data_IF_896633764013
#
_entry.id   IF_896633764013
#
_cell.length_a   1.000
_cell.length_b   1.000
_cell.length_c   1.000
_cell.angle_alpha   90.00
_cell.angle_beta   90.00
_cell.angle_gamma   90.00
#
_symmetry.space_group_name_H-M   'P 1'
#
loop_
_entity.id
_entity.type
_entity.pdbx_description
1 polymer ?
#
# COMPACT_ATOMS: atom_id res chain seq x y z
N UNK A 1 30.97 28.10 13.30
CA UNK A 1 30.09 28.40 12.22
C UNK A 1 29.68 26.91 11.57
N UNK A 2 28.45 26.75 11.95
CA UNK A 2 27.91 25.38 11.66
C UNK A 2 26.77 25.31 10.30
N UNK A 3 27.17 25.48 9.17
CA UNK A 3 25.61 25.35 7.87
C UNK A 3 25.36 23.88 8.16
N UNK A 4 23.67 23.68 9.01
CA UNK A 4 22.77 22.39 8.37
C UNK A 4 22.42 22.75 7.28
N UNK A 5 22.61 22.04 6.56
CA UNK A 5 21.83 21.77 5.20
C UNK A 5 20.31 21.42 5.70
N UNK A 6 19.11 21.48 5.13
CA UNK A 6 17.78 20.79 5.28
C UNK A 6 17.92 19.21 4.51
N UNK A 7 17.97 18.27 4.78
CA UNK A 7 17.71 17.10 4.44
C UNK A 7 16.14 16.62 4.05
N UNK A 8 15.57 17.43 3.04
CA UNK A 8 14.24 16.98 2.17
C UNK A 8 14.12 15.91 2.29
N UNK A 9 13.16 15.08 3.70
CA UNK A 9 13.08 14.07 4.17
C UNK A 9 11.62 13.79 3.67
N UNK A 10 11.12 12.39 3.70
CA UNK A 10 9.44 12.67 3.07
C UNK A 10 8.47 13.47 3.53
N UNK A 11 7.67 13.78 2.83
CA UNK A 11 6.20 14.63 3.50
C UNK A 11 5.88 14.28 5.13
N UNK A 12 5.52 15.11 5.71
CA UNK A 12 5.22 14.91 7.24
C UNK A 12 3.98 13.80 7.28
N UNK A 13 4.48 13.15 7.84
CA UNK A 13 3.05 11.85 8.66
C UNK A 13 2.13 12.57 9.47
N UNK A 14 1.36 12.28 8.89
CA UNK A 14 -0.20 12.39 9.61
C UNK A 14 -0.44 12.44 10.92
N UNK A 15 -0.42 13.15 11.86
CA UNK A 15 -0.36 12.77 13.70
C UNK A 15 -1.78 12.14 13.82
N UNK A 16 -1.61 11.08 14.75
CA UNK A 16 -2.70 10.38 15.16
C UNK A 16 -3.62 11.22 16.35
N UNK A 17 -4.84 10.78 16.70
CA UNK A 17 -5.91 11.20 17.59
C UNK A 17 -5.12 11.55 19.18
N UNK A 18 -3.82 11.16 19.00
CA UNK A 18 -3.53 10.41 20.63
C UNK A 18 -1.91 11.24 20.45
N UNK A 19 -1.65 12.56 19.33
CA UNK A 19 -0.50 13.22 19.30
C UNK A 19 0.66 12.34 18.76
N UNK A 20 0.97 10.47 18.64
CA UNK A 20 2.05 10.56 18.65
C UNK A 20 1.59 10.25 16.67
N UNK A 21 3.40 9.95 16.29
CA UNK A 21 3.03 9.65 14.67
C UNK A 21 2.57 8.07 14.87
N UNK A 22 1.32 8.44 13.60
CA UNK A 22 1.18 7.05 13.22
C UNK A 22 1.76 6.69 12.32
N UNK A 23 2.78 5.72 12.74
CA UNK A 23 3.23 4.91 11.40
C UNK A 23 2.25 4.70 10.29
N UNK A 24 2.53 5.01 9.10
CA UNK A 24 1.45 4.81 8.25
C UNK A 24 2.33 4.37 7.12
N UNK A 25 1.50 3.16 6.90
CA UNK A 25 2.23 2.84 5.30
C UNK A 25 1.44 2.83 4.62
N UNK A 26 2.04 2.21 3.07
CA UNK A 26 1.42 2.44 2.24
C UNK A 26 1.45 1.17 1.40
N UNK A 27 -0.28 0.96 1.02
CA UNK A 27 0.00 -0.29 0.34
C UNK A 27 -1.18 0.03 -0.92
N UNK A 28 -0.64 -0.94 -1.70
CA UNK A 28 -0.78 -1.11 -3.37
C UNK A 28 -1.97 -1.64 -3.48
N UNK A 29 -3.05 -1.02 -3.49
CA UNK A 29 -4.69 -1.74 -4.07
C UNK A 29 -5.06 -1.88 -5.03
N UNK A 30 -5.51 -2.90 -5.55
CA UNK A 30 -6.19 -3.67 -6.60
C UNK A 30 -7.45 -4.30 -6.32
N UNK A 31 -8.56 -4.45 -7.69
CA UNK A 31 -9.30 -5.03 -7.38
C UNK A 31 -10.37 -5.40 -6.26
N UNK A 32 -10.71 -5.94 -5.58
CA UNK A 32 -11.71 -5.62 -4.31
C UNK A 32 -11.75 -5.04 -3.42
N UNK A 33 -10.04 -4.95 -2.97
CA UNK A 33 -9.49 -3.92 -2.40
C UNK A 33 -9.75 -2.49 -2.21
N UNK A 34 -10.06 -2.17 -3.00
CA UNK A 34 -10.52 -1.20 -3.49
C UNK A 34 -12.32 -0.52 -3.74
N UNK A 35 -13.03 -1.62 -3.05
CA UNK A 35 -14.58 -1.37 -3.05
C UNK A 35 -14.60 -1.22 -1.43
N UNK A 36 -15.73 -0.32 -1.47
CA UNK A 36 -15.91 0.42 0.04
C UNK A 36 -16.40 -1.28 1.01
N UNK A 37 -17.37 -2.10 0.82
CA UNK A 37 -17.26 -2.55 1.60
C UNK A 37 -16.24 -3.49 2.09
N UNK A 38 -15.63 -4.21 1.16
CA UNK A 38 -14.17 -4.91 1.68
C UNK A 38 -13.07 -3.98 2.30
N UNK A 39 -12.79 -2.51 2.16
CA UNK A 39 -12.71 -2.05 3.03
C UNK A 39 -13.17 -1.31 4.39
N UNK A 40 -14.22 -1.32 4.24
CA UNK A 40 -14.96 -1.48 5.76
C UNK A 40 -14.81 -2.64 6.66
N UNK A 41 -14.97 -3.74 5.71
CA UNK A 41 -15.02 -4.94 6.57
C UNK A 41 -13.46 -5.58 7.45
N UNK A 42 -12.56 -5.10 6.02
CA UNK A 42 -11.22 -5.65 6.77
C UNK A 42 -10.11 -4.01 7.37
N UNK A 43 -10.62 -2.84 7.31
CA UNK A 43 -9.81 -1.98 6.97
C UNK A 43 -10.86 -0.93 8.08
N UNK A 44 -11.92 -1.35 8.46
CA UNK A 44 -12.82 -0.80 9.82
C UNK A 44 -13.48 0.30 9.27
N UNK A 45 -13.32 0.80 7.88
CA UNK A 45 -13.47 2.47 7.57
C UNK A 45 -12.99 2.14 5.94
N UNK A 46 -13.40 3.15 4.86
CA UNK A 46 -13.13 3.77 3.64
C UNK A 46 -11.82 4.49 4.27
N UNK A 47 -10.65 3.53 2.94
CA UNK A 47 -9.89 4.21 2.74
C UNK A 47 -9.66 5.09 1.20
N UNK A 48 -8.91 6.61 1.41
CA UNK A 48 -8.75 6.98 0.00
C UNK A 48 -7.79 6.69 -0.78
N UNK A 49 -7.39 6.07 -1.65
CA UNK A 49 -6.54 5.75 -2.54
C UNK A 49 -6.20 7.02 -3.34
N UNK A 50 -4.62 7.40 -3.51
CA UNK A 50 -4.22 7.96 -4.66
C UNK A 50 -4.22 6.99 -5.94
N UNK A 51 -4.64 7.19 -6.89
CA UNK A 51 -4.41 6.42 -8.44
C UNK A 51 -3.14 6.38 -8.70
N UNK A 52 -3.00 5.17 -9.18
CA UNK A 52 -1.41 5.03 -9.63
C UNK A 52 -1.09 3.52 -10.10
N UNK A 53 0.10 3.36 -10.95
CA UNK A 53 0.37 2.21 -11.33
C UNK A 53 1.64 1.58 -11.09
N UNK A 54 2.16 -0.15 -11.36
CA UNK A 54 3.27 -0.60 -10.98
C UNK A 54 3.38 -1.52 -11.97
N UNK A 55 4.51 -1.65 -12.45
CA UNK A 55 5.15 -2.32 -13.51
C UNK A 55 5.99 -3.67 -13.31
N UNK A 56 5.52 -4.26 -14.58
CA UNK A 56 5.90 -5.93 -14.17
C UNK A 56 5.05 -6.83 -13.36
N UNK A 57 3.48 -6.57 -12.80
CA UNK A 57 2.87 -6.84 -12.60
C UNK A 57 1.38 -6.86 -13.25
N UNK A 58 0.91 -7.96 -12.67
CA UNK A 58 -0.74 -8.05 -13.50
C UNK A 58 -1.70 -8.74 -12.32
N UNK A 59 -2.79 -8.28 -12.38
CA UNK A 59 -4.04 -8.90 -11.17
C UNK A 59 -4.64 -9.73 -12.56
N UNK A 60 -5.22 -11.00 -11.74
CA UNK A 60 -5.98 -12.30 -12.58
C UNK A 60 -6.33 -12.97 -11.39
N UNK A 61 -7.45 -13.67 -11.64
CA UNK A 61 -8.05 -14.63 -10.65
C UNK A 61 -8.07 -14.16 -9.37
N UNK A 62 -8.44 -12.81 -9.09
CA UNK A 62 -8.28 -12.12 -7.50
C UNK A 62 -6.85 -12.11 -6.81
N UNK A 63 -5.32 -12.73 -7.84
CA UNK A 63 -4.38 -12.31 -7.25
C UNK A 63 -3.58 -11.03 -8.02
N UNK A 64 -2.47 -10.86 -7.49
CA UNK A 64 -1.59 -10.07 -8.01
C UNK A 64 0.12 -11.08 -7.88
N UNK A 65 0.84 -10.92 -9.29
CA UNK A 65 2.00 -11.56 -9.37
C UNK A 65 2.50 -10.79 -10.02
N UNK A 66 4.03 -11.03 -9.91
CA UNK A 66 4.83 -10.69 -10.92
C UNK A 66 4.16 -11.04 -12.63
N UNK A 67 5.01 -10.17 -13.58
CA UNK A 67 5.08 -10.45 -14.76
C UNK A 67 6.47 -10.05 -15.94
N UNK A 68 5.78 -9.91 -17.05
CA UNK A 68 6.63 -9.34 -18.20
C UNK A 68 6.85 -7.82 -17.52
N UNK A 69 8.34 -6.89 -17.47
CA UNK A 69 8.44 -5.83 -17.19
C UNK A 69 7.64 -4.86 -17.48
N UNK A 70 7.12 -5.26 -19.02
CA UNK A 70 6.22 -3.79 -19.66
C UNK A 70 4.95 -4.03 -19.43
N UNK A 71 4.36 -4.79 -18.74
CA UNK A 71 3.09 -4.93 -17.63
C UNK A 71 2.89 -4.07 -17.07
N UNK A 72 1.23 -3.27 -17.23
CA UNK A 72 1.46 -2.32 -16.42
C UNK A 72 -0.11 -2.63 -15.29
N UNK A 73 0.08 -2.43 -14.19
CA UNK A 73 -1.53 -2.91 -13.25
C UNK A 73 -1.78 -1.31 -13.09
N UNK A 74 -2.90 -1.13 -13.22
CA UNK A 74 -3.29 0.23 -12.34
C UNK A 74 -3.93 -0.40 -11.01
N UNK A 75 -3.61 0.31 -10.21
CA UNK A 75 -3.99 1.05 -8.55
C UNK A 75 -4.78 1.66 -8.01
N UNK A 76 -4.55 1.79 -7.00
CA UNK A 76 -4.82 2.79 -6.16
C UNK A 76 -3.35 2.68 -5.24
N UNK A 77 -3.03 3.53 -4.37
CA UNK A 77 -1.91 3.59 -3.11
C UNK A 77 -2.62 4.37 -1.61
N UNK A 78 -2.94 2.86 -1.41
CA UNK A 78 -3.61 3.29 0.04
C UNK A 78 -2.45 3.83 0.94
N UNK A 79 -2.79 4.38 2.17
CA UNK A 79 -2.20 5.25 3.34
C UNK A 79 -2.99 4.42 4.38
N UNK A 80 -2.20 3.13 5.12
CA UNK A 80 -2.83 2.65 5.90
C UNK A 80 -2.17 3.06 7.30
N UNK A 81 -2.98 2.67 8.73
CA UNK A 81 -2.11 2.60 9.83
C UNK A 81 -1.97 1.10 10.17
N UNK A 82 -0.81 0.62 11.02
CA UNK A 82 -0.47 -0.29 11.59
C UNK A 82 -1.45 -1.71 11.91
N UNK A 83 -2.10 -1.20 11.96
CA UNK A 83 -3.21 -2.48 12.56
C UNK A 83 -4.11 -2.60 11.58
N UNK A 84 -4.23 -1.42 11.06
CA UNK A 84 -4.98 -1.57 9.50
C UNK A 84 -3.93 -2.91 8.54
N UNK A 85 -3.12 -2.89 8.28
CA UNK A 85 -1.89 -3.75 7.79
C UNK A 85 -1.67 -4.80 8.40
N UNK A 86 -2.05 -4.82 9.79
CA UNK A 86 -1.98 -6.35 10.14
C UNK A 86 -3.51 -6.78 10.29
N UNK A 87 -4.59 -5.98 10.21
CA UNK A 87 -5.90 -6.64 10.02
C UNK A 87 -6.07 -6.96 8.30
N UNK A 88 -5.26 -6.74 7.37
CA UNK A 88 -5.00 -6.99 5.88
C UNK A 88 -4.36 -8.06 5.66
N UNK A 89 -3.19 -8.04 6.96
CA UNK A 89 -2.24 -9.94 6.76
C UNK A 89 -3.24 -10.74 7.24
N UNK A 90 -3.89 -10.36 8.07
CA UNK A 90 -4.55 -11.86 8.87
C UNK A 90 -6.24 -12.03 8.08
N UNK A 91 -6.66 -10.89 6.75
CA UNK A 91 -8.11 -11.11 6.24
C UNK A 91 -7.31 -12.18 4.90
N UNK A 92 -6.13 -11.62 4.65
CA UNK A 92 -5.44 -12.58 3.33
C UNK A 92 -4.81 -13.62 3.51
N UNK A 93 -4.12 -13.90 5.17
CA UNK A 93 -3.99 -15.47 5.81
C UNK A 93 -2.45 -15.67 5.49
N UNK A 94 -1.93 -16.73 5.81
CA UNK A 94 -0.48 -17.25 5.33
C UNK A 94 0.08 -17.57 4.03
N UNK A 95 -1.59 -17.68 3.08
CA UNK A 95 -1.42 -17.93 1.53
C UNK A 95 -0.94 -16.97 1.01
N UNK A 96 -0.87 -15.40 1.39
CA UNK A 96 0.06 -14.45 1.11
C UNK A 96 1.28 -13.81 1.62
N UNK A 97 2.07 -13.26 1.00
CA UNK A 97 3.69 -12.17 1.20
C UNK A 97 3.21 -10.68 0.35
N UNK A 98 3.86 -10.14 1.60
CA UNK A 98 3.58 -8.54 1.20
C UNK A 98 5.61 -8.48 0.42
N UNK A 99 5.37 -7.65 -1.00
CA UNK A 99 6.04 -7.69 -1.35
C UNK A 99 6.47 -6.03 -1.93
N UNK A 100 7.46 -5.41 -1.59
CA UNK A 100 7.80 -3.86 -2.00
C UNK A 100 7.80 -3.80 -3.06
N UNK A 101 6.90 -2.45 -3.89
CA UNK A 101 7.27 -2.08 -4.98
C UNK A 101 7.03 -1.26 -5.46
N UNK A 102 7.78 -0.06 -6.13
CA UNK A 102 7.86 1.67 -6.44
C UNK A 102 6.55 1.47 -7.40
N UNK A 103 5.87 2.38 -7.25
CA UNK A 103 4.62 2.58 -8.40
C UNK A 103 5.33 3.54 -9.64
N UNK A 104 4.49 3.69 -10.65
CA UNK A 104 5.17 4.87 -11.76
C UNK A 104 5.04 6.17 -11.43
N UNK A 105 4.72 6.61 -9.98
CA UNK A 105 4.54 7.81 -9.57
C UNK A 105 6.23 8.12 -8.52
N UNK A 106 6.74 7.22 -8.30
CA UNK A 106 8.05 7.02 -7.57
C UNK A 106 7.78 7.05 -6.29
N UNK A 107 6.05 6.17 -6.07
CA UNK A 107 6.10 5.87 -4.88
C UNK A 107 6.35 4.28 -3.77
N UNK A 108 6.54 4.59 -2.71
CA UNK A 108 6.92 2.62 -2.67
C UNK A 108 6.16 2.43 -1.78
N UNK A 109 5.44 1.18 -2.16
CA UNK A 109 4.39 1.09 -1.16
C UNK A 109 4.56 -0.67 -1.26
N UNK A 110 3.52 -1.20 -0.32
CA UNK A 110 3.67 -2.77 -0.30
C UNK A 110 2.64 -3.21 -1.52
N UNK A 111 3.17 -4.20 -2.11
CA UNK A 111 1.60 -5.34 -2.87
C UNK A 111 1.78 -6.67 -2.12
N UNK A 112 0.49 -7.63 -2.24
CA UNK A 112 0.26 -8.65 -1.60
C UNK A 112 0.11 -9.80 -2.63
N UNK A 113 1.12 -10.39 -2.95
CA UNK A 113 1.20 -11.99 -3.87
C UNK A 113 1.03 -13.56 -3.50
N UNK A 114 0.58 -13.91 -3.44
CA UNK A 114 0.67 -15.62 -3.21
C UNK A 114 1.54 -16.02 -2.93
N UNK A 115 1.88 -17.17 -2.29
CA UNK A 115 3.14 -18.05 -1.79
C UNK A 115 2.90 -19.05 -2.60
N UNK A 116 3.57 -18.96 -3.54
CA UNK A 116 3.87 -20.00 -4.12
C UNK A 116 5.14 -21.32 -3.84
#
# INVERSE_FOLDING_TARGET
MWTSTPTIGPAPAKLSANGLPREVVRVFAVGDLRTRSTQNRVLGRTVRGDEDAIRGWVHEDGVSRPTAPDDVLGGAVLTLEDWQLTALDRFLGPGFRRVEVETVSGTTAWVFTPVV
#
